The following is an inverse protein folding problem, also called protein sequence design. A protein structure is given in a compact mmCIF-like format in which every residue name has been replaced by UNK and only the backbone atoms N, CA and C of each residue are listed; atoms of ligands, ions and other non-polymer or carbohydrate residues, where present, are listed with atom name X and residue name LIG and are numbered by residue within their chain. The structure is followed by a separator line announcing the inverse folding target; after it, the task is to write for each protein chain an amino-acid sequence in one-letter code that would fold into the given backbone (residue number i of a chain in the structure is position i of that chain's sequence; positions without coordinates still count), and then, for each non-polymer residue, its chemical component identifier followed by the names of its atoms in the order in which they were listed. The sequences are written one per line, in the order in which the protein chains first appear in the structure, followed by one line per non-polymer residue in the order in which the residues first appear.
data_IF_481730411024
#
_entry.id   IF_481730411024
#
_cell.length_a   1.000
_cell.length_b   1.000
_cell.length_c   1.000
_cell.angle_alpha   90.00
_cell.angle_beta   90.00
_cell.angle_gamma   90.00
#
_symmetry.space_group_name_H-M   'P 1'
#
loop_
_entity.id
_entity.type
_entity.pdbx_description
1 polymer ?
#
# COMPACT_ATOMS: atom_id res chain seq x y z
N UNK A 1 10.42 -6.68 -57.28
CA UNK A 1 9.65 -5.74 -56.25
C UNK A 1 11.18 -4.68 -56.35
N UNK A 2 10.57 -3.39 -55.81
CA UNK A 2 11.13 -2.40 -55.52
C UNK A 2 11.90 -2.09 -54.50
N UNK A 3 13.06 -1.48 -54.53
CA UNK A 3 13.57 -1.83 -52.69
C UNK A 3 13.29 -0.48 -51.78
N UNK A 4 12.34 0.11 -52.29
CA UNK A 4 11.66 0.61 -51.77
C UNK A 4 9.98 0.08 -50.53
N UNK A 5 9.20 -0.72 -51.38
CA UNK A 5 8.39 -1.75 -51.12
C UNK A 5 8.97 -2.71 -50.00
N UNK A 6 10.10 -3.43 -50.48
CA UNK A 6 10.82 -4.18 -49.16
C UNK A 6 10.76 -3.58 -48.01
N UNK A 7 11.75 -2.26 -48.26
CA UNK A 7 12.23 -1.81 -46.93
C UNK A 7 10.32 -0.76 -46.25
N UNK A 8 9.22 -0.81 -46.51
CA UNK A 8 7.64 -0.29 -45.81
C UNK A 8 7.45 -1.88 -45.60
N UNK A 9 7.77 -3.16 -46.45
CA UNK A 9 7.42 -4.57 -45.62
C UNK A 9 7.88 -4.52 -44.24
N UNK A 10 9.18 -4.48 -44.44
CA UNK A 10 9.86 -4.66 -42.96
C UNK A 10 10.12 -3.76 -41.79
N UNK A 11 9.68 -2.27 -42.20
CA UNK A 11 9.16 -1.60 -41.04
C UNK A 11 7.68 -1.71 -40.87
N UNK A 12 6.77 -2.32 -41.14
CA UNK A 12 5.75 -2.83 -41.49
C UNK A 12 5.53 -4.32 -40.51
N UNK A 13 5.97 -5.18 -40.68
CA UNK A 13 6.75 -6.63 -39.62
C UNK A 13 7.59 -6.26 -38.93
N UNK A 14 8.28 -5.05 -38.41
CA UNK A 14 8.81 -4.75 -37.48
C UNK A 14 7.84 -3.94 -36.52
N UNK A 15 7.27 -3.26 -36.67
CA UNK A 15 5.96 -2.44 -35.97
C UNK A 15 4.84 -3.15 -35.66
N UNK A 16 4.20 -4.54 -35.96
CA UNK A 16 3.67 -5.65 -35.79
C UNK A 16 3.86 -6.53 -34.51
N UNK A 17 5.61 -6.51 -35.12
CA UNK A 17 5.89 -7.80 -33.94
C UNK A 17 6.15 -6.74 -32.63
N UNK A 18 6.87 -5.41 -32.94
CA UNK A 18 6.86 -4.53 -31.91
C UNK A 18 5.31 -3.98 -30.87
N UNK A 19 4.00 -4.37 -31.96
CA UNK A 19 2.65 -3.91 -31.08
C UNK A 19 2.72 -5.24 -30.12
N UNK A 20 2.83 -6.42 -30.80
CA UNK A 20 2.68 -7.63 -30.35
C UNK A 20 3.30 -7.63 -29.00
N UNK A 21 4.68 -7.44 -28.84
CA UNK A 21 5.43 -7.19 -27.56
C UNK A 21 5.06 -6.33 -26.38
N UNK A 22 4.50 -5.72 -27.31
CA UNK A 22 4.20 -4.17 -26.28
C UNK A 22 2.84 -4.29 -25.95
N UNK A 23 1.97 -5.41 -26.56
CA UNK A 23 0.55 -5.66 -25.94
C UNK A 23 0.58 -6.49 -24.59
N UNK A 24 1.63 -7.45 -24.57
CA UNK A 24 2.33 -8.47 -23.52
C UNK A 24 2.53 -7.63 -22.50
N UNK A 25 3.31 -6.45 -22.98
CA UNK A 25 3.99 -5.68 -21.41
C UNK A 25 2.97 -4.31 -21.04
N UNK A 26 1.89 -4.31 -21.66
CA UNK A 26 0.70 -3.66 -21.05
C UNK A 26 -0.10 -4.19 -20.36
N UNK A 27 -0.80 -5.02 -20.69
CA UNK A 27 -1.16 -6.34 -19.91
C UNK A 27 -0.33 -7.03 -18.88
N UNK A 28 0.67 -7.28 -19.15
CA UNK A 28 1.30 -7.40 -17.57
C UNK A 28 1.44 -6.43 -16.57
N UNK A 29 1.34 -4.97 -17.10
CA UNK A 29 1.42 -4.15 -16.34
C UNK A 29 -0.01 -4.03 -16.07
N UNK A 30 -0.97 -3.96 -16.67
CA UNK A 30 -2.46 -3.92 -15.79
C UNK A 30 -2.33 -5.02 -15.01
N UNK A 31 -2.27 -6.21 -15.20
CA UNK A 31 -2.00 -6.98 -13.86
C UNK A 31 -1.49 -6.72 -12.46
N UNK A 32 0.05 -6.10 -13.01
CA UNK A 32 0.45 -5.96 -11.34
C UNK A 32 -0.36 -4.35 -10.68
N UNK A 33 -0.33 -3.49 -11.79
CA UNK A 33 -1.69 -2.86 -11.06
C UNK A 33 -3.08 -2.93 -10.73
N UNK A 34 -3.17 -4.24 -10.87
CA UNK A 34 -4.58 -4.45 -10.20
C UNK A 34 -5.26 -4.16 -9.04
N UNK A 35 -6.16 -3.64 -8.45
CA UNK A 35 -6.52 -3.06 -7.03
C UNK A 35 -6.10 -4.13 -6.25
N UNK A 36 -5.38 -3.53 -4.91
CA UNK A 36 -5.00 -5.07 -3.85
C UNK A 36 -3.90 -5.99 -4.43
N UNK A 37 -3.26 -6.10 -5.69
CA UNK A 37 -2.24 -7.27 -5.94
C UNK A 37 -1.18 -6.75 -5.07
N UNK A 38 -0.75 -5.65 -5.88
CA UNK A 38 0.65 -4.80 -5.40
C UNK A 38 0.93 -4.72 -3.83
N UNK A 39 -0.34 -4.43 -3.27
CA UNK A 39 -0.33 -4.08 -1.85
C UNK A 39 -0.23 -5.27 -1.41
N UNK A 40 -0.52 -6.64 -1.60
CA UNK A 40 -0.73 -7.72 -0.98
C UNK A 40 0.82 -8.51 -0.98
N UNK A 41 1.64 -7.91 -2.11
CA UNK A 41 2.71 -9.02 -2.74
C UNK A 41 3.70 -7.86 -1.86
N UNK A 42 3.61 -6.51 -1.52
CA UNK A 42 4.25 -5.43 -0.68
C UNK A 42 4.12 -6.27 0.94
N UNK A 43 2.93 -6.34 1.15
CA UNK A 43 2.92 -6.33 2.59
C UNK A 43 3.45 -8.27 2.76
N UNK A 44 3.34 -9.00 1.91
CA UNK A 44 4.23 -10.38 2.11
C UNK A 44 5.87 -9.92 2.02
N UNK A 45 6.53 -9.25 0.67
CA UNK A 45 7.64 -9.30 1.18
C UNK A 45 8.31 -8.26 2.35
N UNK A 46 7.50 -7.49 2.79
CA UNK A 46 8.21 -6.55 4.10
C UNK A 46 8.06 -7.28 5.45
N UNK A 47 6.77 -7.68 5.26
CA UNK A 47 6.70 -9.14 6.12
C UNK A 47 7.26 -9.80 6.29
N UNK A 48 7.72 -10.56 5.31
CA UNK A 48 8.36 -11.31 5.17
C UNK A 48 10.57 -10.63 6.00
N UNK A 49 10.86 -10.09 5.62
CA UNK A 49 12.01 -9.23 5.59
C UNK A 49 11.72 -8.49 7.32
N UNK A 50 10.73 -8.45 8.22
CA UNK A 50 10.32 -7.86 9.40
C UNK A 50 10.34 -8.92 10.03
N UNK A 51 9.97 -10.19 9.46
CA UNK A 51 9.68 -11.36 10.63
C UNK A 51 11.28 -11.92 10.70
N UNK A 52 12.33 -12.08 9.47
CA UNK A 52 13.85 -12.44 9.68
C UNK A 52 14.42 -11.55 10.67
N UNK A 53 13.70 -10.11 10.98
CA UNK A 53 15.02 -8.82 11.91
C UNK A 53 14.53 -9.48 13.18
N UNK A 54 13.10 -9.58 13.40
CA UNK A 54 12.49 -10.12 14.55
C UNK A 54 13.28 -10.94 15.07
N UNK A 55 13.16 -12.37 14.35
CA UNK A 55 13.76 -13.30 14.52
C UNK A 55 15.63 -13.13 15.00
N UNK A 56 16.38 -12.59 14.16
CA UNK A 56 17.99 -12.52 14.43
C UNK A 56 17.92 -11.16 15.67
N UNK A 57 16.52 -10.62 16.06
CA UNK A 57 16.69 -9.80 17.42
C UNK A 57 16.68 -10.63 18.51
N UNK A 58 15.39 -11.80 18.37
CA UNK A 58 15.36 -12.26 19.57
C UNK A 58 16.09 -13.91 19.78
N UNK A 59 17.30 -14.12 18.68
CA UNK A 59 18.10 -14.84 18.73
C UNK A 59 19.70 -14.18 19.28
N UNK A 60 19.62 -13.30 19.19
CA UNK A 60 20.96 -11.58 19.80
C UNK A 60 20.43 -11.60 21.14
N UNK A 61 19.57 -11.18 21.75
CA UNK A 61 18.62 -11.69 23.15
C UNK A 61 19.16 -12.92 23.76
N UNK A 62 18.71 -14.12 23.13
CA UNK A 62 18.94 -15.39 23.81
C UNK A 62 20.92 -15.44 23.87
N UNK A 63 21.11 -15.73 22.51
CA UNK A 63 22.87 -15.43 22.98
C UNK A 63 23.50 -14.63 23.85
N UNK A 64 22.95 -13.50 24.26
CA UNK A 64 23.43 -12.64 25.40
C UNK A 64 23.22 -13.03 26.61
N UNK A 65 21.61 -13.75 26.93
CA UNK A 65 21.58 -14.34 27.78
C UNK A 65 22.32 -15.16 28.31
N UNK A 66 22.27 -16.70 27.09
CA UNK A 66 23.11 -17.84 26.90
C UNK A 66 24.38 -17.06 27.55
N UNK A 67 25.39 -16.24 27.09
CA UNK A 67 26.53 -16.31 27.37
C UNK A 67 26.27 -15.82 28.50
N UNK A 68 25.89 -14.67 29.60
CA UNK A 68 25.47 -14.50 31.08
C UNK A 68 25.29 -15.64 32.07
N UNK A 69 24.22 -16.36 31.73
CA UNK A 69 24.06 -17.18 32.44
C UNK A 69 25.47 -18.37 32.42
N UNK A 70 26.31 -18.66 31.19
CA UNK A 70 27.49 -19.84 31.62
C UNK A 70 28.76 -18.86 32.13
N UNK A 71 28.78 -17.13 31.72
CA UNK A 71 29.91 -16.64 32.60
C UNK A 71 29.19 -16.94 34.17
N UNK A 72 27.78 -16.61 34.89
CA UNK A 72 27.82 -16.81 36.27
C UNK A 72 27.72 -17.87 36.81
N UNK A 73 27.34 -19.01 35.69
CA UNK A 73 27.50 -20.68 36.11
C UNK A 73 28.67 -21.78 36.22
N UNK A 74 29.59 -21.50 35.16
CA UNK A 74 30.97 -22.17 34.63
C UNK A 74 32.32 -21.80 35.53
N UNK A 75 32.61 -22.30 36.18
CA UNK A 75 34.30 -22.32 37.33
C UNK A 75 34.67 -21.98 36.48
N UNK A 76 35.48 -20.51 35.99
CA UNK A 76 36.53 -20.38 35.13
C UNK A 76 35.90 -18.72 34.39
N UNK A 77 34.61 -18.57 34.39
CA UNK A 77 34.10 -17.51 33.89
C UNK A 77 34.32 -17.32 32.71
N UNK A 78 34.70 -18.25 31.16
CA UNK A 78 34.71 -18.07 29.83
C UNK A 78 33.71 -17.10 29.43
N UNK A 79 34.32 -16.07 28.71
CA UNK A 79 33.74 -15.30 27.95
C UNK A 79 33.58 -15.48 26.49
N UNK A 80 32.14 -15.72 26.10
CA UNK A 80 31.86 -16.49 24.69
C UNK A 80 31.19 -15.09 24.08
N UNK A 81 32.65 -14.14 23.65
CA UNK A 81 32.29 -13.22 22.78
C UNK A 81 32.19 -13.29 21.09
N UNK A 82 32.85 -14.65 20.86
CA UNK A 82 32.39 -14.77 19.42
C UNK A 82 31.10 -15.02 19.14
N UNK A 83 29.96 -15.94 19.63
CA UNK A 83 28.55 -16.37 19.37
C UNK A 83 27.68 -15.09 19.71
N UNK A 84 28.28 -13.77 20.48
CA UNK A 84 27.49 -12.77 20.96
C UNK A 84 27.96 -11.63 19.87
N UNK A 85 28.97 -11.61 19.38
CA UNK A 85 29.67 -11.20 17.90
C UNK A 85 28.98 -11.32 16.88
N UNK A 86 28.76 -12.41 16.70
CA UNK A 86 27.80 -13.14 15.35
C UNK A 86 26.73 -12.50 15.50
N UNK A 87 25.96 -12.84 16.42
CA UNK A 87 24.40 -12.87 16.31
C UNK A 87 24.05 -11.22 16.55
N UNK A 88 25.11 -10.23 17.37
CA UNK A 88 24.82 -9.33 16.40
C UNK A 88 25.37 -8.42 15.10
N UNK A 89 25.93 -8.94 14.85
CA UNK A 89 26.61 -8.67 13.31
C UNK A 89 25.01 -9.70 12.18
N UNK A 90 24.53 -10.88 12.14
CA UNK A 90 23.38 -11.37 11.92
C UNK A 90 21.62 -9.87 12.28
N UNK A 91 21.77 -9.77 13.59
CA UNK A 91 21.28 -8.77 13.74
C UNK A 91 21.17 -7.44 12.74
N UNK A 92 21.97 -6.93 12.79
CA UNK A 92 22.25 -5.40 12.43
C UNK A 92 22.23 -6.03 10.69
N UNK A 93 22.77 -6.72 10.33
CA UNK A 93 22.68 -7.18 9.04
C UNK A 93 20.81 -7.54 8.21
N UNK A 94 20.43 -8.07 9.08
CA UNK A 94 18.52 -8.09 8.96
C UNK A 94 18.13 -7.06 8.86
N UNK A 95 18.26 -5.97 9.96
CA UNK A 95 17.77 -4.67 10.51
C UNK A 95 18.14 -3.97 8.91
N UNK A 96 19.44 -3.98 8.55
CA UNK A 96 19.50 -2.75 7.75
C UNK A 96 18.79 -3.45 6.36
N UNK A 97 19.32 -4.96 5.58
CA UNK A 97 18.44 -5.45 4.95
C UNK A 97 16.44 -4.98 4.76
N UNK A 98 16.06 -5.13 6.24
CA UNK A 98 14.53 -4.96 6.41
C UNK A 98 14.46 -3.11 5.68
N UNK A 99 15.08 -2.42 6.37
CA UNK A 99 15.30 -1.10 6.01
C UNK A 99 15.19 -0.65 4.62
N UNK A 100 16.53 -1.29 4.14
CA UNK A 100 16.58 -0.94 2.64
C UNK A 100 15.57 -1.61 2.06
N UNK A 101 14.46 -2.77 1.86
CA UNK A 101 13.78 -2.91 1.61
C UNK A 101 12.16 -2.27 1.82
N UNK A 102 11.71 -1.41 2.65
CA UNK A 102 11.15 -0.56 3.25
C UNK A 102 11.46 0.65 2.33
N UNK A 103 12.59 1.08 2.16
CA UNK A 103 13.06 2.31 1.52
C UNK A 103 12.97 1.92 -0.02
N UNK A 104 13.34 0.78 -0.45
CA UNK A 104 13.30 1.18 -1.97
C UNK A 104 11.62 0.71 -2.58
N UNK A 105 10.97 -0.03 -1.36
CA UNK A 105 9.20 -0.06 -1.62
C UNK A 105 8.40 1.08 -1.51
N UNK A 106 8.93 2.19 -0.27
CA UNK A 106 8.56 3.51 -0.45
C UNK A 106 8.66 4.35 -1.61
N UNK A 107 10.23 4.74 -2.00
CA UNK A 107 10.52 5.40 -2.88
C UNK A 107 9.57 4.32 -4.25
N UNK A 108 9.53 3.45 -4.51
CA UNK A 108 9.07 2.99 -5.78
C UNK A 108 7.21 3.08 -5.61
N UNK A 109 6.69 3.49 -4.70
CA UNK A 109 5.38 3.70 -4.90
C UNK A 109 5.20 5.24 -5.11
N UNK A 110 6.63 6.03 -3.88
CA UNK A 110 6.36 7.56 -4.47
C UNK A 110 6.22 7.94 -6.06
N UNK A 111 7.70 7.01 -6.35
CA UNK A 111 7.71 7.02 -8.06
C UNK A 111 6.50 6.77 -8.74
N UNK A 112 5.70 5.81 -8.75
CA UNK A 112 4.50 5.62 -9.05
C UNK A 112 3.63 6.73 -9.03
N UNK A 113 3.28 6.82 -8.08
CA UNK A 113 2.35 8.15 -7.77
C UNK A 113 2.75 9.62 -8.28
N UNK A 114 3.83 10.11 -8.69
CA UNK A 114 4.05 11.38 -8.57
C UNK A 114 4.40 11.17 -10.57
N UNK A 115 4.65 9.71 -11.02
CA UNK A 115 5.19 10.05 -12.70
C UNK A 115 4.08 9.31 -13.40
N UNK A 116 3.16 8.32 -12.68
CA UNK A 116 2.33 7.18 -13.68
C UNK A 116 1.19 7.49 -13.39
N UNK A 117 0.89 8.25 -12.16
CA UNK A 117 -0.87 8.73 -11.84
C UNK A 117 -1.08 9.94 -11.84
N UNK A 118 -1.62 10.56 -12.63
CA UNK A 118 -2.68 11.77 -12.57
C UNK A 118 -3.65 12.32 -11.76
N UNK A 119 -4.49 11.59 -11.38
CA UNK A 119 -5.92 12.06 -10.37
C UNK A 119 -5.20 11.60 -9.10
N UNK A 120 -5.76 12.46 -8.07
CA UNK A 120 -6.14 11.89 -6.45
C UNK A 120 -6.48 10.52 -6.37
N UNK A 121 -7.91 10.65 -6.74
CA UNK A 121 -8.28 9.16 -6.25
C UNK A 121 -7.62 7.77 -6.55
N UNK A 122 -6.93 7.71 -7.62
CA UNK A 122 -6.05 6.51 -8.19
C UNK A 122 -4.84 6.77 -7.72
N UNK A 123 -4.38 7.70 -6.83
CA UNK A 123 -3.12 7.84 -5.86
C UNK A 123 -2.79 6.23 -5.15
N UNK A 124 -2.20 5.76 -5.19
CA UNK A 124 -1.94 4.49 -4.04
C UNK A 124 -1.45 5.22 -2.88
N UNK A 125 -2.63 4.56 -2.00
CA UNK A 125 -2.24 5.06 -0.04
C UNK A 125 -3.63 5.94 -0.09
N UNK A 126 -4.21 6.04 -1.19
CA UNK A 126 -5.68 6.91 -1.20
C UNK A 126 -6.65 6.03 0.08
N UNK A 127 -7.31 7.28 1.02
CA UNK A 127 -7.92 6.80 1.80
C UNK A 127 -9.60 6.84 1.57
N UNK A 128 -9.37 5.97 0.01
CA UNK A 128 -11.35 5.89 -0.12
C UNK A 128 -12.35 6.06 0.68
N UNK A 129 -12.30 5.10 1.82
CA UNK A 129 -13.41 4.89 2.66
C UNK A 129 -13.35 5.87 3.61
N UNK A 130 -12.20 6.64 3.79
CA UNK A 130 -12.51 8.00 4.46
C UNK A 130 -13.26 9.63 3.71
N UNK A 131 -12.64 9.44 2.44
CA UNK A 131 -13.44 10.38 1.78
C UNK A 131 -14.71 10.24 1.34
N UNK A 132 -14.87 8.76 0.75
CA UNK A 132 -16.33 7.86 1.35
C UNK A 132 -17.29 8.17 2.43
N UNK A 133 -16.76 8.39 3.98
CA UNK A 133 -17.66 8.87 4.80
C UNK A 133 -17.63 10.29 4.89
N UNK A 134 -17.10 11.16 4.52
CA UNK A 134 -16.83 12.61 4.37
C UNK A 134 -18.32 13.11 3.78
N UNK A 135 -18.32 11.84 2.31
CA UNK A 135 -19.14 12.58 1.34
C UNK A 135 -20.29 12.10 2.13
N UNK A 136 -20.79 10.74 2.50
CA UNK A 136 -21.88 10.18 3.05
C UNK A 136 -22.30 11.11 4.07
N UNK A 137 -21.18 11.86 5.23
CA UNK A 137 -21.68 12.69 6.32
C UNK A 137 -21.86 13.67 5.76
N UNK A 138 -21.34 14.92 4.67
CA UNK A 138 -22.43 15.66 3.52
C UNK A 138 -24.36 15.54 3.53
N UNK A 139 -23.98 13.97 3.08
CA UNK A 139 -24.91 13.61 2.60
C UNK A 139 -26.35 13.81 3.30
N UNK A 140 -25.83 12.69 4.32
CA UNK A 140 -27.05 12.81 5.92
C UNK A 140 -27.04 14.12 6.08
N UNK A 141 -26.21 15.37 6.82
CA UNK A 141 -26.50 16.34 6.69
C UNK A 141 -27.69 17.16 5.78
N UNK A 142 -27.65 17.33 4.77
CA UNK A 142 -28.28 17.45 3.65
C UNK A 142 -29.60 16.82 3.52
N UNK A 143 -30.06 15.41 3.81
CA UNK A 143 -31.06 14.79 4.00
C UNK A 143 -31.51 15.47 5.04
N UNK A 144 -30.81 15.44 6.63
CA UNK A 144 -31.76 15.75 7.66
C UNK A 144 -32.15 17.24 7.45
N UNK A 145 -31.37 18.26 7.00
CA UNK A 145 -31.96 19.50 6.54
C UNK A 145 -33.80 19.74 5.73
N UNK A 146 -33.23 18.79 4.66
CA UNK A 146 -34.54 18.63 4.15
C UNK A 146 -35.59 18.23 4.49
N UNK A 147 -35.66 16.74 5.61
CA UNK A 147 -36.59 16.29 6.26
C UNK A 147 -37.18 17.31 7.27
N UNK A 148 -35.95 17.93 7.93
CA UNK A 148 -36.66 19.69 8.81
C UNK A 148 -37.29 20.44 7.95
N UNK A 149 -36.99 20.74 6.49
CA UNK A 149 -37.92 21.87 5.91
C UNK A 149 -38.81 21.38 5.49
N UNK A 150 -39.19 19.90 5.03
CA UNK A 150 -40.39 19.27 4.83
C UNK A 150 -41.16 19.15 5.55
N UNK A 151 -41.11 18.92 7.08
CA UNK A 151 -41.83 18.90 8.62
C UNK A 151 -42.48 20.13 9.13
N UNK A 152 -41.53 20.82 8.55
CA UNK A 152 -41.95 22.71 8.57
C UNK A 152 -42.95 23.47 7.75
N UNK A 153 -42.97 22.74 6.28
CA UNK A 153 -43.77 22.50 5.22
C UNK A 153 -45.38 22.12 6.03
N UNK A 154 -45.31 21.20 6.03
CA UNK A 154 -46.25 20.18 6.67
C UNK A 154 -47.21 21.03 7.87
N UNK A 155 -46.42 21.54 8.88
CA UNK A 155 -47.12 22.29 9.77
C UNK A 155 -47.67 23.38 9.34
N UNK A 156 -47.08 24.21 8.87
CA UNK A 156 -47.25 25.65 8.12
C UNK A 156 -49.11 24.93 7.06
N UNK A 157 -48.97 24.12 6.36
CA UNK A 157 -50.56 23.45 5.34
C UNK A 157 -51.11 23.22 6.65
N UNK A 158 -50.98 22.14 7.82
CA UNK A 158 -51.82 22.48 8.87
C UNK A 158 -52.28 22.81 9.38
N UNK A 159 -51.47 24.16 9.71
CA UNK A 159 -52.19 25.27 10.64
C UNK A 159 -52.71 25.90 9.53
N UNK A 160 -52.54 26.46 8.41
CA UNK A 160 -53.90 27.12 7.26
C UNK A 160 -54.88 26.30 7.19
N UNK A 161 -54.79 25.00 6.73
CA UNK A 161 -56.18 23.99 6.76
C UNK A 161 -56.96 24.36 8.44
N UNK A 162 -55.89 23.93 9.28
CA UNK A 162 -57.03 24.30 10.68
C UNK A 162 -57.62 25.62 10.81
N UNK A 163 -57.06 27.13 10.24
CA UNK A 163 -57.28 28.46 10.12
C UNK A 163 -58.62 28.60 9.31
N UNK A 164 -58.72 27.79 7.90
CA UNK A 164 -59.69 27.81 7.12
C UNK A 164 -61.35 27.22 7.15
N UNK A 165 -60.65 25.73 8.41
CA UNK A 165 -62.14 25.31 8.72
C UNK A 165 -62.48 26.01 9.74
N UNK A 166 -62.20 27.22 10.55
CA UNK A 166 -62.81 27.89 11.64
C UNK A 166 -63.41 29.30 11.45
N UNK A 167 -63.23 29.32 10.42
CA UNK A 167 -64.04 30.17 9.22
C UNK A 167 -65.26 29.91 8.50
#
# INVERSE_FOLDING_TARGET
MSKAARKKELLEQRNLLLKRSSAGWVSFRRFLFAPNLLTFVISVVVGNAFGAAIKDLVSLIAHLLYSLWRWIFFAGHPLYFDATQTAWTSFLTSLLTMLSIALAVYYTIQFINNKLIGSESEKWGYDEPHVDMMALQKLQKENNDLVRANSELQKQILAELTKSSKE
#
